data_IF_565503302461
#
_entry.id   IF_565503302461
#
_cell.length_a   1.000
_cell.length_b   1.000
_cell.length_c   1.000
_cell.angle_alpha   90.00
_cell.angle_beta   90.00
_cell.angle_gamma   90.00
#
_symmetry.space_group_name_H-M   'P 1'
#
loop_
_entity.id
_entity.type
_entity.pdbx_description
1 polymer ?
#
# COMPACT_ATOMS: atom_id res chain seq x y z
N UNK A 1 19.76 3.01 -2.77
CA UNK A 1 19.38 2.34 -1.38
C UNK A 1 19.95 0.48 -1.75
N UNK A 2 19.36 0.16 -0.47
CA UNK A 2 19.57 -1.24 -0.60
C UNK A 2 18.77 -2.32 -1.48
N UNK A 3 19.17 -3.15 -2.52
CA UNK A 3 18.89 -4.31 -3.30
C UNK A 3 18.17 -5.26 -2.56
N UNK A 4 16.98 -5.55 -2.29
CA UNK A 4 16.76 -6.61 -0.95
C UNK A 4 16.88 -7.65 -1.34
N UNK A 5 15.93 -7.98 -2.87
CA UNK A 5 16.01 -9.28 -3.88
C UNK A 5 17.15 -9.67 -4.08
N UNK A 6 17.54 -8.76 -4.88
CA UNK A 6 18.83 -8.96 -5.14
C UNK A 6 19.63 -9.72 -4.00
N UNK A 7 20.14 -9.36 -2.82
CA UNK A 7 20.90 -10.08 -1.77
C UNK A 7 20.50 -11.46 -1.82
N UNK A 8 19.11 -11.51 -1.60
CA UNK A 8 18.54 -13.22 -1.58
C UNK A 8 19.16 -14.27 -3.12
N UNK A 9 19.70 -13.81 -3.88
CA UNK A 9 19.51 -14.53 -5.35
C UNK A 9 20.74 -15.57 -5.34
N UNK A 10 21.21 -16.19 -5.85
CA UNK A 10 22.26 -17.19 -5.66
C UNK A 10 23.45 -16.25 -7.15
N UNK A 11 24.97 -16.87 -6.97
CA UNK A 11 25.21 -15.86 -8.14
C UNK A 11 25.12 -16.17 -9.45
N UNK A 12 24.50 -17.22 -10.08
CA UNK A 12 23.91 -17.26 -11.58
C UNK A 12 22.91 -16.30 -11.38
N UNK A 13 21.89 -15.99 -10.85
CA UNK A 13 20.99 -15.38 -10.93
C UNK A 13 21.27 -13.98 -10.57
N UNK A 14 22.37 -13.48 -9.36
CA UNK A 14 23.09 -11.87 -9.62
C UNK A 14 23.63 -11.79 -11.08
N UNK A 15 24.05 -12.68 -11.31
CA UNK A 15 24.67 -11.92 -12.97
C UNK A 15 23.87 -11.83 -14.37
N UNK A 16 22.33 -12.44 -14.08
CA UNK A 16 21.81 -12.34 -14.66
C UNK A 16 20.80 -10.65 -14.29
N UNK A 17 20.39 -10.76 -13.47
CA UNK A 17 19.38 -9.63 -12.47
C UNK A 17 20.75 -8.55 -13.21
N UNK A 18 22.12 -8.23 -12.90
CA UNK A 18 22.86 -7.12 -12.92
C UNK A 18 23.17 -7.16 -14.94
N UNK A 19 23.24 -8.24 -15.48
CA UNK A 19 23.45 -7.95 -16.89
C UNK A 19 22.21 -7.39 -17.77
N UNK A 20 20.95 -7.85 -16.81
CA UNK A 20 19.48 -7.36 -17.45
C UNK A 20 19.61 -6.12 -16.82
N UNK A 21 19.52 -5.33 -15.60
CA UNK A 21 19.54 -4.06 -15.51
C UNK A 21 20.81 -3.26 -16.25
N UNK A 22 21.45 -3.21 -16.14
CA UNK A 22 22.86 -2.83 -17.32
C UNK A 22 21.86 -2.38 -18.22
N UNK A 23 21.64 -3.63 -19.05
CA UNK A 23 21.35 -3.65 -20.40
C UNK A 23 19.86 -3.01 -20.59
N UNK A 24 19.05 -3.02 -19.62
CA UNK A 24 17.63 -1.95 -19.58
C UNK A 24 17.88 -0.21 -19.44
N UNK A 25 18.82 0.00 -18.53
CA UNK A 25 19.10 1.22 -18.18
C UNK A 25 19.98 1.76 -19.51
N UNK A 26 20.77 1.20 -20.62
CA UNK A 26 20.56 1.57 -21.53
C UNK A 26 20.09 1.92 -22.58
N UNK A 27 18.79 1.26 -22.64
CA UNK A 27 17.36 1.26 -23.61
C UNK A 27 18.59 0.08 -24.40
N UNK A 28 18.75 -0.59 -24.26
CA UNK A 28 19.42 -1.92 -25.08
C UNK A 28 17.85 -2.55 -25.87
N UNK A 29 18.22 -3.34 -27.58
CA UNK A 29 17.20 -3.43 -27.80
C UNK A 29 17.25 -5.15 -27.92
N UNK A 30 18.21 -5.48 -27.13
CA UNK A 30 18.51 -7.23 -26.65
C UNK A 30 19.71 -7.17 -25.97
N UNK A 31 19.87 -7.87 -25.23
CA UNK A 31 20.64 -8.00 -23.58
C UNK A 31 21.28 -9.60 -23.91
N UNK A 32 22.72 -10.27 -23.73
CA UNK A 32 22.80 -11.42 -23.36
C UNK A 32 23.50 -11.53 -22.09
N UNK A 33 22.34 -12.95 -21.68
CA UNK A 33 22.88 -13.17 -20.36
C UNK A 33 22.63 -14.55 -20.13
N UNK A 34 23.81 -14.79 -19.10
CA UNK A 34 23.55 -16.36 -18.86
C UNK A 34 22.34 -16.65 -18.93
N UNK A 35 22.19 -18.16 -19.01
CA UNK A 35 21.40 -19.04 -19.36
C UNK A 35 20.66 -19.78 -17.54
N UNK A 36 19.11 -19.71 -17.96
CA UNK A 36 18.59 -19.27 -16.84
C UNK A 36 17.70 -20.44 -17.27
N UNK A 37 16.49 -20.89 -16.71
CA UNK A 37 14.95 -21.38 -16.90
C UNK A 37 14.04 -20.07 -17.32
N UNK A 38 13.18 -20.63 -17.87
CA UNK A 38 11.92 -19.32 -18.30
C UNK A 38 11.29 -18.73 -16.97
N UNK A 39 11.01 -19.45 -15.74
CA UNK A 39 10.52 -18.81 -15.16
C UNK A 39 11.36 -18.31 -14.13
N UNK A 40 12.87 -18.60 -13.84
CA UNK A 40 13.78 -18.31 -13.25
C UNK A 40 13.95 -16.76 -13.32
N UNK A 41 14.28 -16.79 -14.98
CA UNK A 41 14.19 -15.63 -16.26
C UNK A 41 13.48 -14.47 -15.06
N UNK A 42 11.91 -15.07 -15.80
CA UNK A 42 10.73 -13.92 -14.90
C UNK A 42 11.02 -13.40 -13.96
N UNK A 43 11.00 -14.51 -12.62
CA UNK A 43 11.67 -14.32 -11.23
C UNK A 43 12.52 -13.28 -11.23
N UNK A 44 13.77 -13.41 -11.97
CA UNK A 44 14.87 -12.20 -11.29
C UNK A 44 13.99 -10.61 -12.11
N UNK A 45 13.49 -11.17 -13.63
CA UNK A 45 13.30 -9.90 -14.15
C UNK A 45 12.09 -8.96 -13.16
N UNK A 46 11.15 -9.98 -12.62
CA UNK A 46 10.23 -9.16 -11.68
C UNK A 46 10.82 -8.70 -10.20
N UNK A 47 11.67 -9.76 -9.42
CA UNK A 47 12.07 -8.97 -8.88
C UNK A 47 13.32 -7.68 -8.75
N UNK A 48 13.86 -7.77 -10.08
CA UNK A 48 14.72 -6.62 -10.61
C UNK A 48 13.93 -5.18 -10.47
N UNK A 49 12.36 -5.41 -10.98
CA UNK A 49 11.23 -4.40 -10.80
C UNK A 49 11.14 -3.77 -9.80
N UNK A 50 11.09 -4.80 -8.91
CA UNK A 50 10.81 -4.34 -7.07
C UNK A 50 11.97 -3.70 -6.36
N UNK A 51 13.07 -4.14 -6.58
CA UNK A 51 14.29 -3.59 -6.33
C UNK A 51 14.56 -1.72 -6.81
N UNK A 52 14.00 -1.92 -8.09
CA UNK A 52 14.41 -0.83 -9.23
C UNK A 52 12.95 -0.22 -9.91
N UNK A 53 11.77 0.10 -8.74
CA UNK A 53 11.00 0.88 -9.49
C UNK A 53 10.95 1.93 -10.55
N UNK A 54 12.39 2.85 -10.37
CA UNK A 54 12.72 3.66 -11.03
C UNK A 54 12.45 3.14 -12.69
N UNK A 55 12.87 2.09 -13.00
CA UNK A 55 12.72 1.32 -14.26
C UNK A 55 11.81 1.03 -14.75
N UNK A 56 10.67 2.18 -15.02
CA UNK A 56 9.18 2.05 -14.72
C UNK A 56 8.81 1.91 -16.69
N UNK A 57 9.56 1.80 -17.61
CA UNK A 57 10.05 1.73 -18.95
C UNK A 57 9.75 0.26 -19.42
N UNK A 58 10.63 -0.53 -18.78
CA UNK A 58 10.16 -2.53 -18.89
C UNK A 58 9.37 -3.15 -18.35
N UNK A 59 8.62 -2.91 -18.84
CA UNK A 59 6.53 -3.82 -18.37
C UNK A 59 6.51 -5.65 -18.81
N UNK A 60 7.38 -5.88 -19.71
CA UNK A 60 7.60 -7.30 -20.26
C UNK A 60 8.94 -7.50 -21.09
N UNK A 61 8.88 -8.32 -21.95
CA UNK A 61 9.92 -9.49 -22.21
C UNK A 61 9.98 -10.17 -23.19
N UNK A 62 10.41 -10.49 -24.20
CA UNK A 62 10.54 -12.11 -24.72
C UNK A 62 12.05 -12.35 -25.05
N UNK A 63 12.35 -13.75 -24.98
CA UNK A 63 13.69 -14.31 -24.68
C UNK A 63 13.67 -14.96 -26.08
N UNK A 64 15.12 -15.82 -26.33
CA UNK A 64 15.45 -16.41 -27.50
C UNK A 64 16.54 -17.03 -26.55
N UNK A 65 17.15 -18.56 -27.50
CA UNK A 65 18.42 -19.04 -26.74
C UNK A 65 18.62 -19.99 -27.87
N UNK A 66 19.74 -20.56 -28.01
CA UNK A 66 20.39 -21.25 -29.01
C UNK A 66 20.75 -22.66 -28.24
N UNK A 67 20.37 -24.28 -28.49
CA UNK A 67 20.62 -25.68 -27.45
C UNK A 67 21.79 -25.48 -27.04
N UNK A 68 23.20 -25.31 -27.78
CA UNK A 68 24.45 -25.33 -27.22
C UNK A 68 24.94 -24.08 -26.96
N UNK A 69 24.20 -23.12 -26.06
CA UNK A 69 24.84 -21.73 -26.02
C UNK A 69 24.87 -21.83 -24.24
N UNK A 70 25.89 -21.15 -23.48
CA UNK A 70 26.18 -20.83 -22.75
C UNK A 70 25.03 -19.48 -21.51
N UNK A 71 24.44 -18.67 -22.86
CA UNK A 71 23.75 -17.64 -23.02
C UNK A 71 22.10 -17.34 -23.62
N UNK A 72 21.51 -16.28 -23.09
CA UNK A 72 20.18 -16.90 -23.49
C UNK A 72 20.26 -15.01 -23.95
N UNK A 73 19.72 -14.60 -24.72
CA UNK A 73 19.00 -13.06 -25.76
C UNK A 73 18.01 -12.91 -25.41
N UNK A 74 18.01 -11.69 -24.08
CA UNK A 74 16.42 -10.87 -23.78
C UNK A 74 16.25 -10.29 -24.58
N UNK A 75 15.55 -9.69 -24.67
CA UNK A 75 14.37 -8.55 -25.42
C UNK A 75 13.44 -7.77 -24.61
N UNK A 76 13.85 -6.68 -24.25
CA UNK A 76 12.59 -5.78 -23.36
C UNK A 76 11.80 -5.60 -24.30
N UNK A 77 10.56 -5.80 -23.63
CA UNK A 77 9.11 -4.89 -23.83
C UNK A 77 9.20 -3.39 -23.51
N UNK A 78 9.43 -2.38 -24.62
CA UNK A 78 9.16 -1.06 -23.51
C UNK A 78 7.93 -0.20 -24.03
N UNK A 79 7.81 0.03 -22.89
CA UNK A 79 6.44 0.61 -22.37
C UNK A 79 5.90 2.19 -23.79
N UNK A 80 7.09 2.82 -23.85
CA UNK A 80 7.47 4.39 -24.36
C UNK A 80 8.41 3.95 -25.99
N UNK A 81 8.27 4.51 -26.77
CA UNK A 81 9.87 4.81 -27.57
C UNK A 81 11.06 5.22 -27.22
N UNK A 82 12.19 4.82 -27.53
CA UNK A 82 13.25 5.37 -26.15
C UNK A 82 13.62 7.37 -26.27
N UNK A 83 13.27 8.18 -26.86
CA UNK A 83 13.31 9.31 -26.60
C UNK A 83 12.03 9.44 -25.74
N UNK A 84 10.73 9.11 -25.86
CA UNK A 84 10.15 9.57 -24.93
C UNK A 84 9.81 9.24 -23.70
N UNK A 85 10.83 7.65 -23.23
CA UNK A 85 11.38 7.29 -22.16
C UNK A 85 12.33 8.19 -21.37
N UNK A 86 13.58 8.97 -22.70
CA UNK A 86 14.55 9.77 -21.48
C UNK A 86 13.74 10.91 -21.27
N UNK A 87 12.52 11.27 -22.28
CA UNK A 87 12.04 12.68 -21.44
C UNK A 87 10.93 12.33 -20.13
N UNK A 88 10.16 10.84 -20.00
CA UNK A 88 9.57 10.98 -19.03
C UNK A 88 11.07 10.60 -17.59
N UNK A 89 11.93 9.90 -18.03
CA UNK A 89 12.80 9.61 -16.65
C UNK A 89 13.44 10.84 -16.14
N UNK A 90 13.59 12.38 -16.96
CA UNK A 90 13.89 13.17 -16.22
C UNK A 90 12.66 14.10 -16.03
N UNK A 91 11.79 14.38 -16.38
CA UNK A 91 10.22 14.32 -15.39
C UNK A 91 10.00 13.72 -14.14
N UNK A 92 10.13 12.20 -14.54
CA UNK A 92 9.82 11.69 -12.88
C UNK A 92 10.80 11.69 -11.70
N UNK A 93 12.08 11.95 -12.57
CA UNK A 93 13.26 11.78 -11.25
C UNK A 93 13.15 13.72 -10.54
N UNK A 94 13.02 14.53 -11.59
CA UNK A 94 12.69 15.87 -10.87
C UNK A 94 11.08 16.10 -9.93
N UNK A 95 10.29 15.13 -10.57
CA UNK A 95 9.09 15.40 -9.61
C UNK A 95 9.75 14.16 -8.48
N UNK A 96 10.66 13.66 -8.26
CA UNK A 96 10.69 12.37 -7.03
C UNK A 96 11.43 13.77 -6.06
N UNK A 97 12.82 14.12 -6.97
CA UNK A 97 13.78 15.07 -5.92
C UNK A 97 12.63 15.87 -5.40
N UNK A 98 12.03 16.73 -6.16
CA UNK A 98 11.21 18.23 -5.57
C UNK A 98 10.13 17.49 -4.53
N UNK A 99 10.05 16.41 -4.65
CA UNK A 99 8.62 15.90 -3.20
C UNK A 99 9.51 15.49 -2.28
N UNK A 100 10.97 14.60 -2.17
CA UNK A 100 11.69 14.16 -0.98
C UNK A 100 12.18 15.19 -0.71
N UNK A 101 12.52 16.47 -1.25
CA UNK A 101 13.05 17.44 -0.66
C UNK A 101 12.50 18.47 0.81
N UNK A 102 10.92 18.15 0.52
CA UNK A 102 9.40 18.54 1.67
C UNK A 102 10.10 18.06 2.89
N UNK A 103 10.88 16.70 3.07
CA UNK A 103 10.67 16.00 3.72
C UNK A 103 12.15 15.53 4.83
N UNK A 104 12.89 15.88 3.92
CA UNK A 104 14.59 15.33 3.87
C UNK A 104 15.23 15.63 5.08
N UNK A 105 14.48 16.53 6.15
CA UNK A 105 15.03 17.01 7.47
C UNK A 105 13.90 16.32 8.71
N UNK A 106 12.95 15.73 8.32
CA UNK A 106 12.47 15.00 9.04
C UNK A 106 12.75 13.49 9.80
N UNK A 107 12.18 13.17 10.85
CA UNK A 107 12.67 11.85 11.30
C UNK A 107 11.84 10.46 10.35
N UNK A 108 12.41 9.68 10.32
CA UNK A 108 11.75 8.14 9.88
C UNK A 108 10.73 8.16 9.78
N UNK A 109 10.16 8.31 10.69
CA UNK A 109 8.54 7.88 10.98
C UNK A 109 8.17 8.92 10.11
N UNK A 110 8.48 10.49 10.49
CA UNK A 110 7.86 11.25 9.65
C UNK A 110 8.05 11.35 8.28
N UNK A 111 9.11 11.10 7.63
CA UNK A 111 9.43 10.71 6.32
C UNK A 111 7.96 9.97 5.84
N UNK A 112 8.38 8.80 6.39
CA UNK A 112 7.07 7.68 5.64
C UNK A 112 5.73 7.92 5.96
N UNK A 113 5.52 8.40 6.96
CA UNK A 113 3.58 9.68 6.87
C UNK A 113 3.73 10.61 6.09
N UNK A 114 5.01 11.29 5.68
CA UNK A 114 4.52 12.36 4.84
C UNK A 114 4.34 11.80 3.42
N UNK A 115 5.48 10.38 3.01
CA UNK A 115 5.38 9.95 1.91
C UNK A 115 3.72 8.99 1.66
N UNK A 116 3.05 8.05 2.85
CA UNK A 116 2.11 7.89 3.23
C UNK A 116 0.44 9.01 2.91
N UNK A 117 0.43 10.27 3.18
CA UNK A 117 -0.11 11.16 3.38
C UNK A 117 -0.02 11.86 1.83
N UNK A 118 0.77 11.56 0.93
CA UNK A 118 1.20 12.55 -0.42
C UNK A 118 0.08 11.26 -0.89
N UNK A 119 0.59 9.95 -0.86
CA UNK A 119 -0.49 9.09 -1.80
C UNK A 119 -1.94 9.17 -1.48
N UNK A 120 -1.93 9.02 -0.19
CA UNK A 120 -3.57 8.80 0.35
C UNK A 120 -4.62 10.25 -0.09
N UNK A 121 -3.87 11.35 -0.64
CA UNK A 121 -4.13 12.74 -0.69
C UNK A 121 -4.30 12.88 -2.17
N UNK A 122 -3.19 12.38 -2.86
CA UNK A 122 -3.06 12.72 -4.42
C UNK A 122 -3.01 11.36 -5.74
N UNK A 123 -3.29 10.24 -4.96
CA UNK A 123 -3.38 8.80 -5.90
C UNK A 123 -4.97 8.58 -5.70
N UNK A 124 -5.34 8.47 -7.32
CA UNK A 124 -6.44 7.81 -7.45
C UNK A 124 -6.10 6.03 -7.64
N UNK A 125 -7.18 5.41 -6.66
CA UNK A 125 -7.24 3.76 -6.87
C UNK A 125 -7.94 3.74 -8.49
N UNK A 126 -7.09 2.97 -9.51
CA UNK A 126 -8.14 2.88 -10.52
C UNK A 126 -7.53 1.64 -10.97
N UNK A 127 -8.79 0.83 -11.37
CA UNK A 127 -8.39 -0.52 -12.07
C UNK A 127 -8.81 -0.47 -13.47
N UNK A 128 -8.99 0.50 -13.78
CA UNK A 128 -8.80 1.14 -15.72
C UNK A 128 -7.18 0.44 -16.06
N UNK A 129 -6.97 -0.25 -17.27
CA UNK A 129 -6.11 -1.65 -17.09
C UNK A 129 -4.94 -1.03 -17.85
N UNK A 130 -4.70 0.12 -18.20
CA UNK A 130 -3.28 0.42 -18.70
C UNK A 130 -2.16 0.36 -18.11
N UNK A 131 -1.16 0.01 -18.82
CA UNK A 131 0.14 -1.03 -18.07
C UNK A 131 0.89 0.28 -17.08
N UNK A 132 0.64 2.06 -17.62
CA UNK A 132 1.19 2.33 -16.38
C UNK A 132 0.90 2.88 -14.94
N UNK A 133 -0.69 1.82 -15.10
CA UNK A 133 -0.71 2.32 -13.82
C UNK A 133 -0.10 1.39 -12.59
N UNK A 134 0.48 0.42 -13.19
CA UNK A 134 1.70 -0.75 -12.19
C UNK A 134 2.86 0.19 -11.89
N UNK A 135 2.73 0.91 -12.84
CA UNK A 135 4.50 1.89 -12.60
C UNK A 135 4.24 3.16 -11.93
N UNK A 136 5.47 3.39 -11.79
CA UNK A 136 5.49 5.13 -10.95
C UNK A 136 4.74 6.03 -11.65
N UNK A 137 5.13 6.45 -12.72
CA UNK A 137 4.14 6.71 -13.85
C UNK A 137 2.84 7.33 -13.91
N UNK A 138 2.12 6.15 -13.40
CA UNK A 138 0.72 6.73 -12.70
C UNK A 138 0.36 6.95 -11.54
N UNK A 139 1.00 7.11 -10.48
CA UNK A 139 0.65 7.22 -9.51
C UNK A 139 1.37 8.78 -9.11
N UNK A 140 2.83 8.79 -9.37
CA UNK A 140 3.49 9.66 -9.39
C UNK A 140 3.25 11.01 -10.77
N UNK A 141 2.81 10.69 -11.82
CA UNK A 141 2.77 11.18 -12.97
C UNK A 141 1.32 11.79 -12.92
N UNK A 142 0.50 10.72 -12.94
CA UNK A 142 -1.02 11.20 -13.30
C UNK A 142 -1.70 10.76 -12.27
N UNK A 143 -1.39 10.66 -10.84
CA UNK A 143 -1.99 10.81 -10.06
C UNK A 143 -3.36 9.67 -9.77
N UNK A 144 -2.82 8.41 -10.79
CA UNK A 144 -3.65 7.32 -10.76
C UNK A 144 -2.92 5.98 -10.65
N UNK A 145 -3.21 5.18 -9.92
CA UNK A 145 -2.56 3.72 -9.88
C UNK A 145 -3.43 2.63 -9.24
N UNK A 146 -2.78 1.47 -9.55
CA UNK A 146 -3.26 0.23 -8.84
C UNK A 146 -1.74 -0.42 -7.20
N UNK A 147 -2.47 -1.16 -6.51
CA UNK A 147 -1.65 -1.38 -5.63
C UNK A 147 0.07 -1.69 -6.09
N UNK A 148 0.20 -1.99 -7.09
CA UNK A 148 1.80 -2.38 -7.71
C UNK A 148 2.42 -1.13 -7.69
N UNK A 149 1.76 -0.34 -8.88
CA UNK A 149 2.39 1.15 -8.79
C UNK A 149 2.18 2.01 -7.45
N UNK A 150 1.17 1.93 -7.13
CA UNK A 150 1.56 2.74 -5.75
C UNK A 150 2.67 2.35 -5.10
N UNK A 151 3.07 0.72 -4.32
CA UNK A 151 4.04 0.22 -3.50
C UNK A 151 5.02 0.43 -4.07
N UNK A 152 5.52 0.65 -5.25
CA UNK A 152 6.40 1.23 -6.45
C UNK A 152 6.71 2.50 -6.46
N UNK A 153 5.75 3.31 -6.29
CA UNK A 153 5.52 4.89 -5.66
C UNK A 153 6.53 5.01 -4.33
N UNK A 154 5.46 4.67 -3.47
CA UNK A 154 5.80 4.48 -2.11
C UNK A 154 7.40 4.37 -1.95
N UNK A 155 8.02 2.84 -2.49
CA UNK A 155 9.26 2.40 -2.55
C UNK A 155 10.18 4.12 -3.42
N UNK A 156 9.99 4.09 -3.71
CA UNK A 156 10.63 5.46 -4.94
C UNK A 156 10.71 6.88 -4.05
N UNK A 157 9.80 7.34 -3.48
CA UNK A 157 9.94 8.45 -2.42
C UNK A 157 10.85 8.00 -1.00
N UNK A 158 10.56 6.70 -0.41
CA UNK A 158 11.06 6.26 0.45
C UNK A 158 12.74 6.16 0.09
N UNK A 159 12.83 5.78 -0.56
CA UNK A 159 14.83 5.77 -1.45
C UNK A 159 15.28 7.21 -1.73
N UNK A 160 14.77 7.84 -2.06
CA UNK A 160 14.59 9.31 -2.14
C UNK A 160 14.95 10.04 -1.15
N UNK A 161 14.16 9.54 0.09
CA UNK A 161 14.46 10.25 1.38
C UNK A 161 15.12 9.29 2.11
N UNK A 162 16.10 8.56 1.65
CA UNK A 162 17.09 7.89 2.53
C UNK A 162 16.36 6.68 3.70
N UNK A 163 15.01 6.49 3.41
CA UNK A 163 14.25 5.46 4.02
C UNK A 163 14.36 3.84 3.65
N UNK A 164 14.68 3.03 4.56
CA UNK A 164 14.94 2.04 4.14
C UNK A 164 13.42 1.66 3.98
N UNK A 165 13.23 0.91 2.51
CA UNK A 165 11.58 0.29 1.74
C UNK A 165 11.63 -0.77 0.99
N UNK A 166 10.88 -2.03 1.02
CA UNK A 166 10.80 -3.03 0.11
C UNK A 166 9.69 -3.07 -0.16
N UNK A 167 9.50 -3.97 -1.41
CA UNK A 167 7.91 -4.23 -1.66
C UNK A 167 7.65 -5.57 -1.51
N UNK A 168 6.57 -5.62 -0.66
CA UNK A 168 6.19 -7.14 -0.59
C UNK A 168 4.95 -7.80 -1.24
N UNK A 169 4.96 -8.71 -1.61
CA UNK A 169 3.99 -9.13 -2.20
C UNK A 169 3.16 -10.69 -1.94
N UNK A 170 2.16 -10.71 -2.53
CA UNK A 170 1.35 -11.87 -1.70
C UNK A 170 0.64 -12.24 -2.95
N UNK A 171 0.21 -13.75 -3.06
CA UNK A 171 -0.60 -14.34 -3.58
C UNK A 171 -1.81 -13.96 -4.00
N UNK A 172 -2.54 -14.66 -5.06
CA UNK A 172 -4.12 -14.87 -4.72
C UNK A 172 -4.69 -15.83 -3.85
N UNK A 173 -5.91 -15.52 -4.05
CA UNK A 173 -6.74 -17.00 -3.07
C UNK A 173 -8.28 -17.20 -3.88
N UNK A 174 -8.16 -17.90 -4.63
CA UNK A 174 -9.43 -18.01 -5.25
C UNK A 174 -10.36 -18.56 -4.59
N UNK A 175 -9.87 -19.70 -3.44
CA UNK A 175 -10.99 -20.38 -2.59
C UNK A 175 -11.57 -18.95 -1.53
N UNK A 176 -10.93 -17.94 -1.33
CA UNK A 176 -11.41 -17.15 -0.45
C UNK A 176 -12.10 -15.91 -1.39
N UNK A 177 -12.26 -16.19 -2.68
CA UNK A 177 -12.72 -15.15 -3.76
C UNK A 177 -11.47 -13.97 -4.00
N UNK A 178 -10.26 -14.06 -3.46
CA UNK A 178 -9.45 -13.38 -3.88
C UNK A 178 -8.76 -13.68 -5.21
N UNK A 179 -8.73 -12.56 -5.96
CA UNK A 179 -8.95 -13.37 -7.79
C UNK A 179 -7.22 -12.81 -8.01
N UNK A 180 -6.83 -11.65 -7.51
CA UNK A 180 -5.92 -10.75 -7.81
C UNK A 180 -4.59 -10.52 -6.58
N UNK A 181 -3.39 -11.02 -6.97
CA UNK A 181 -2.49 -10.87 -5.99
C UNK A 181 -2.47 -9.28 -5.59
N UNK A 182 -1.78 -9.04 -4.25
CA UNK A 182 -1.74 -7.06 -3.89
C UNK A 182 -0.25 -6.89 -3.19
N UNK A 183 -0.12 -6.25 -3.01
CA UNK A 183 1.62 -5.54 -3.16
C UNK A 183 1.25 -4.70 -2.23
N UNK A 184 2.32 -4.47 -1.53
CA UNK A 184 2.49 -3.59 -0.08
C UNK A 184 3.94 -2.92 0.02
N UNK A 185 4.04 -2.06 0.80
CA UNK A 185 5.48 -2.35 1.47
C UNK A 185 5.85 -2.33 2.68
N UNK A 186 7.49 -2.98 2.82
CA UNK A 186 7.73 -2.78 4.56
C UNK A 186 8.71 -2.23 4.39
N UNK A 187 9.12 -1.22 5.63
CA UNK A 187 9.85 -0.23 6.11
C UNK A 187 10.59 -0.32 7.67
N UNK A 188 11.48 0.51 7.17
CA UNK A 188 12.57 -0.01 8.35
C UNK A 188 12.54 1.36 9.16
N UNK A 189 12.16 1.48 10.37
CA UNK A 189 12.13 2.19 11.32
C UNK A 189 12.51 2.18 12.59
N UNK A 190 13.95 3.22 13.09
CA UNK A 190 14.45 2.52 14.53
C UNK A 190 15.07 1.52 14.70
N UNK A 191 15.48 0.65 13.29
CA UNK A 191 15.96 -0.22 13.48
C UNK A 191 15.26 -1.83 13.53
N UNK A 192 14.06 -1.39 13.44
CA UNK A 192 12.26 -2.60 13.04
C UNK A 192 12.21 -2.22 11.67
N UNK A 193 11.54 -3.73 11.71
CA UNK A 193 10.61 -3.55 10.57
C UNK A 193 9.13 -3.54 10.61
N UNK A 194 8.27 -2.81 10.09
CA UNK A 194 7.28 -2.58 9.85
C UNK A 194 6.23 -2.74 8.31
N UNK A 195 5.01 -3.65 8.25
CA UNK A 195 4.30 -3.37 7.23
C UNK A 195 3.42 -1.90 6.70
N UNK A 196 3.90 -1.70 5.68
CA UNK A 196 2.97 -0.65 5.36
C UNK A 196 2.11 -0.20 3.77
N UNK A 197 1.08 -0.36 4.17
CA UNK A 197 -0.01 -0.30 2.88
C UNK A 197 -0.61 0.87 2.51
N UNK A 198 -0.17 1.59 2.01
CA UNK A 198 -0.53 2.84 1.89
C UNK A 198 -2.19 2.63 0.64
N UNK A 199 -1.94 1.33 -0.22
CA UNK A 199 -3.07 0.85 -1.05
C UNK A 199 -4.48 1.11 -0.26
N UNK A 200 -4.27 0.05 0.78
CA UNK A 200 -6.21 0.23 1.77
C UNK A 200 -6.10 0.93 2.70
N UNK A 201 -4.99 2.23 3.11
CA UNK A 201 -6.04 3.79 3.82
C UNK A 201 -6.13 4.36 2.18
N UNK A 202 -5.55 4.46 1.47
CA UNK A 202 -5.82 5.41 0.09
C UNK A 202 -7.41 4.70 -0.03
N UNK A 203 -7.70 3.40 -0.18
CA UNK A 203 -8.97 3.28 -0.51
C UNK A 203 -10.05 3.37 0.96
N UNK A 204 -9.42 3.26 1.85
CA UNK A 204 -10.64 3.98 3.08
C UNK A 204 -10.67 5.39 3.39
N UNK A 205 -9.32 5.69 3.11
CA UNK A 205 -9.66 7.87 2.93
C UNK A 205 -10.57 7.85 2.00
N UNK A 206 -10.50 7.20 0.68
CA UNK A 206 -10.99 8.17 -0.55
C UNK A 206 -12.72 7.79 -0.52
N UNK A 207 -13.10 6.25 -0.18
CA UNK A 207 -14.50 5.68 0.58
C UNK A 207 -15.14 6.47 1.79
N UNK A 208 -14.19 7.41 2.65
CA UNK A 208 -14.99 8.20 3.10
C UNK A 208 -15.54 9.89 2.64
N UNK A 209 -16.23 10.63 3.58
CA UNK A 209 -16.66 11.97 3.20
C UNK A 209 -15.71 13.19 2.84
N UNK A 210 -15.69 14.01 1.87
CA UNK A 210 -14.97 14.83 1.58
C UNK A 210 -13.79 15.64 2.61
N UNK A 211 -14.46 15.55 3.87
CA UNK A 211 -13.39 16.98 4.95
C UNK A 211 -13.09 15.82 5.97
N UNK A 212 -13.00 14.11 5.40
CA UNK A 212 -12.53 13.16 6.17
C UNK A 212 -10.97 13.43 6.33
N UNK A 213 -10.24 13.38 7.28
CA UNK A 213 -8.84 13.23 7.70
C UNK A 213 -8.26 11.55 6.71
N UNK A 214 -6.63 11.48 6.20
CA UNK A 214 -6.21 10.44 5.69
C UNK A 214 -6.40 9.63 7.18
N UNK A 215 -6.77 8.06 6.52
CA UNK A 215 -6.76 7.00 7.87
C UNK A 215 -5.33 6.25 7.42
N UNK A 216 -5.10 5.52 8.73
CA UNK A 216 -3.96 4.88 9.01
C UNK A 216 -3.87 3.30 9.39
N UNK A 217 -5.32 2.86 8.84
CA UNK A 217 -5.32 1.36 9.60
C UNK A 217 -4.43 0.32 9.23
N UNK A 218 -3.35 0.26 7.97
CA UNK A 218 -2.32 -0.40 7.70
C UNK A 218 -1.18 0.10 7.86
N UNK A 219 -1.01 1.60 8.35
CA UNK A 219 0.22 2.15 9.00
C UNK A 219 1.07 2.20 9.96
N UNK A 220 1.97 0.72 9.63
CA UNK A 220 3.47 0.31 10.38
C UNK A 220 2.75 -0.84 11.18
N UNK A 221 1.93 -2.30 10.74
CA UNK A 221 1.41 -2.81 11.31
C UNK A 221 2.47 -4.20 11.22
N UNK A 222 2.29 -5.26 12.33
CA UNK A 222 3.28 -6.27 12.73
C UNK A 222 2.46 -7.43 12.24
N UNK A 223 3.29 -8.43 11.54
CA UNK A 223 2.98 -9.63 10.96
C UNK A 223 1.27 -9.94 11.07
N UNK A 224 0.86 -9.84 12.29
CA UNK A 224 -0.04 -10.61 13.48
C UNK A 224 -1.12 -9.56 12.65
N UNK A 225 -1.49 -8.81 12.37
CA UNK A 225 -2.24 -7.26 12.12
C UNK A 225 -2.15 -7.54 10.94
N UNK A 226 -1.23 -7.42 9.94
CA UNK A 226 -1.32 -7.75 8.15
C UNK A 226 -2.07 -8.77 7.74
N UNK A 227 -1.78 -10.12 8.62
CA UNK A 227 -2.23 -11.42 7.84
C UNK A 227 -3.74 -11.84 8.19
N UNK A 228 -4.20 -10.33 8.66
CA UNK A 228 -5.41 -10.71 8.69
C UNK A 228 -6.62 -10.82 7.69
N UNK A 229 -6.28 -10.34 6.86
CA UNK A 229 -6.74 -9.80 5.76
C UNK A 229 -6.12 -9.43 4.47
N UNK A 230 -4.74 -9.95 4.40
CA UNK A 230 -3.50 -10.02 3.69
C UNK A 230 -3.32 -11.60 3.18
N UNK A 231 -3.38 -12.12 2.16
CA UNK A 231 -2.87 -13.19 1.84
C UNK A 231 -1.36 -13.64 2.03
N UNK A 232 -0.81 -14.93 2.29
CA UNK A 232 0.42 -15.24 2.46
C UNK A 232 1.55 -14.93 1.32
N UNK A 233 2.78 -14.35 1.71
CA UNK A 233 3.88 -13.71 0.89
C UNK A 233 4.39 -14.85 0.38
N UNK A 234 4.33 -14.93 -1.36
CA UNK A 234 5.27 -15.34 -2.10
C UNK A 234 6.69 -15.25 -2.13
N UNK A 235 7.11 -14.32 -2.24
CA UNK A 235 8.34 -13.85 -2.24
C UNK A 235 8.77 -13.67 -0.51
N UNK A 236 10.20 -13.51 -0.79
CA UNK A 236 10.68 -13.49 0.71
C UNK A 236 10.82 -11.76 1.79
N UNK A 237 10.61 -12.12 2.73
CA UNK A 237 10.51 -10.44 3.43
C UNK A 237 10.93 -10.78 4.66
N UNK A 238 11.35 -9.58 5.40
CA UNK A 238 11.92 -9.56 7.00
C UNK A 238 10.67 -9.85 7.46
N UNK A 239 10.75 -10.42 9.15
CA UNK A 239 9.48 -10.25 10.11
C UNK A 239 9.65 -9.59 10.43
N UNK A 240 8.24 -8.42 10.71
CA UNK A 240 7.75 -7.73 10.89
C UNK A 240 7.29 -7.87 12.62
N UNK A 241 7.84 -8.13 13.75
CA UNK A 241 7.48 -8.46 15.15
C UNK A 241 7.24 -7.19 16.00
N UNK A 242 7.50 -6.18 15.47
CA UNK A 242 7.13 -4.92 16.84
C UNK A 242 5.71 -4.38 15.57
N UNK A 243 5.30 -3.81 16.92
CA UNK A 243 4.20 -2.76 16.69
C UNK A 243 3.73 -1.53 17.25
N UNK A 244 4.97 -1.27 18.00
CA UNK A 244 5.39 0.56 18.55
C UNK A 244 5.07 1.26 17.69
N UNK A 245 5.09 1.58 16.72
CA UNK A 245 5.62 2.06 15.51
C UNK A 245 3.62 2.61 14.87
N UNK A 246 2.59 2.13 14.83
CA UNK A 246 0.74 1.66 14.80
C UNK A 246 0.62 3.04 14.85
N UNK A 247 -0.12 3.80 14.00
CA UNK A 247 -0.02 4.81 13.56
C UNK A 247 -1.54 5.35 15.30
N UNK A 248 -2.21 4.36 15.39
CA UNK A 248 -3.37 4.54 16.49
C UNK A 248 -2.45 4.73 17.59
N UNK A 249 -1.60 4.22 18.08
CA UNK A 249 -0.71 4.23 19.19
C UNK A 249 -0.17 4.58 19.58
N UNK A 250 0.59 5.40 18.74
CA UNK A 250 1.47 7.03 18.19
C UNK A 250 0.46 7.83 18.85
N UNK A 251 -0.37 7.77 18.39
CA UNK A 251 -1.76 8.64 18.41
C UNK A 251 -2.38 9.00 19.40
N UNK A 252 -1.90 7.83 20.24
CA UNK A 252 -2.97 7.90 21.60
C UNK A 252 -4.36 7.54 21.61
N UNK A 253 -5.01 6.99 19.90
CA UNK A 253 -6.32 6.41 19.36
C UNK A 253 -6.25 5.35 19.72
N UNK A 254 -5.36 4.23 20.08
CA UNK A 254 -5.84 2.85 20.50
C UNK A 254 -6.16 2.62 21.75
N UNK A 255 -7.40 2.37 21.92
CA UNK A 255 -7.79 2.05 23.48
C UNK A 255 -8.30 0.75 24.06
N UNK A 256 -8.19 0.75 24.90
CA UNK A 256 -8.44 -0.73 25.62
C UNK A 256 -9.84 -0.60 26.68
N UNK A 257 -10.45 -0.02 26.75
CA UNK A 257 -11.89 0.04 27.42
C UNK A 257 -12.84 0.94 27.00
N UNK A 258 -13.94 0.61 27.27
CA UNK A 258 -15.22 1.10 26.32
C UNK A 258 -15.63 2.38 27.10
N UNK A 259 -15.22 2.54 28.67
CA UNK A 259 -15.13 4.20 29.01
C UNK A 259 -14.02 4.90 28.70
N UNK A 260 -12.98 4.61 27.42
CA UNK A 260 -12.29 5.71 27.05
C UNK A 260 -13.09 5.87 25.74
N UNK A 261 -13.44 4.77 24.63
CA UNK A 261 -14.69 5.06 23.96
C UNK A 261 -15.56 5.80 23.67
N UNK A 262 -16.60 5.81 25.04
CA UNK A 262 -17.60 6.25 25.04
C UNK A 262 -17.18 8.20 25.36
N UNK A 263 -16.07 8.06 26.45
CA UNK A 263 -15.35 9.62 26.52
C UNK A 263 -15.05 10.53 25.25
N UNK A 264 -14.47 9.71 24.91
CA UNK A 264 -13.50 10.42 22.86
C UNK A 264 -15.06 10.58 22.09
N UNK A 265 -16.09 9.91 22.15
CA UNK A 265 -16.88 9.67 21.35
C UNK A 265 -18.34 10.84 21.65
N UNK A 266 -18.18 11.02 23.16
CA UNK A 266 -18.94 12.73 24.08
C UNK A 266 -18.33 13.70 23.28
N UNK A 267 -16.72 13.89 23.43
CA UNK A 267 -15.79 14.91 23.27
C UNK A 267 -16.14 14.97 21.75
N UNK A 268 -16.27 14.44 20.81
CA UNK A 268 -16.52 14.10 19.35
C UNK A 268 -18.05 14.86 19.03
N UNK A 269 -18.87 14.41 19.25
CA UNK A 269 -20.10 15.44 19.51
C UNK A 269 -20.23 16.72 20.29
N UNK A 270 -19.47 16.87 21.12
CA UNK A 270 -19.46 17.97 21.90
C UNK A 270 -18.93 19.25 20.43
N UNK A 271 -17.99 18.65 19.76
CA UNK A 271 -16.88 19.42 19.26
C UNK A 271 -17.05 19.53 17.81
N UNK A 272 -18.14 19.01 17.52
CA UNK A 272 -18.59 18.46 15.94
C UNK A 272 -17.63 18.06 15.05
N UNK A 273 -16.52 17.13 15.74
CA UNK A 273 -15.81 16.47 15.13
C UNK A 273 -15.66 15.19 14.98
N UNK A 274 -15.17 14.27 13.20
CA UNK A 274 -14.83 13.71 13.05
C UNK A 274 -13.72 12.49 14.42
N UNK A 275 -14.25 11.32 15.04
CA UNK A 275 -13.60 10.62 15.54
C UNK A 275 -13.03 9.23 14.63
N UNK A 276 -11.80 8.90 14.81
CA UNK A 276 -11.11 7.36 14.04
C UNK A 276 -10.43 6.59 15.38
N UNK A 277 -10.65 5.65 15.42
CA UNK A 277 -9.98 5.62 16.39
C UNK A 277 -9.71 3.81 16.97
N UNK A 278 -8.68 2.85 17.29
CA UNK A 278 -8.02 1.88 17.10
C UNK A 278 -8.96 1.05 18.62
N UNK A 279 -9.49 -0.10 18.64
CA UNK A 279 -9.76 -0.91 19.88
C UNK A 279 -8.67 -2.26 19.76
N UNK A 280 -7.89 -2.38 20.80
CA UNK A 280 -7.28 -3.33 21.20
C UNK A 280 -7.76 -3.97 22.79
N UNK A 281 -8.75 -3.89 23.37
CA UNK A 281 -9.30 -4.03 24.46
C UNK A 281 -9.44 -5.94 24.46
N UNK A 282 -9.50 -6.28 23.64
CA UNK A 282 -9.86 -7.84 23.19
C UNK A 282 -9.66 -8.21 21.42
N UNK A 283 -10.31 -9.56 21.04
CA UNK A 283 -10.27 -9.76 19.95
C UNK A 283 -11.75 -8.60 19.41
N UNK A 284 -11.90 -8.54 18.49
CA UNK A 284 -13.32 -7.85 17.90
C UNK A 284 -14.16 -8.81 17.30
N UNK A 285 -14.90 -9.37 18.45
CA UNK A 285 -15.88 -10.41 18.52
C UNK A 285 -17.25 -9.46 17.75
N UNK A 286 -18.12 -10.22 17.41
CA UNK A 286 -19.33 -9.49 17.17
C UNK A 286 -20.22 -8.95 18.33
N UNK A 287 -20.09 -9.16 19.84
CA UNK A 287 -20.65 -8.98 20.52
C UNK A 287 -19.82 -7.85 21.11
N UNK A 288 -18.47 -7.66 21.01
CA UNK A 288 -17.38 -6.71 20.98
C UNK A 288 -18.02 -5.49 20.10
N UNK A 289 -17.42 -5.80 19.01
CA UNK A 289 -18.20 -4.62 17.92
C UNK A 289 -19.66 -3.95 18.39
N UNK A 290 -20.90 -4.96 18.87
CA UNK A 290 -22.32 -4.37 19.24
C UNK A 290 -21.68 -3.81 20.54
N UNK A 291 -21.15 -3.86 21.26
CA UNK A 291 -21.13 -2.90 22.60
C UNK A 291 -20.05 -1.45 21.74
N UNK A 292 -19.59 -1.86 21.17
CA UNK A 292 -18.83 -0.43 20.35
C UNK A 292 -19.45 0.21 20.26
N UNK A 293 -20.79 -0.21 19.12
CA UNK A 293 -21.58 0.91 18.39
C UNK A 293 -22.46 1.01 18.90
N UNK A 294 -23.08 0.01 20.37
CA UNK A 294 -24.05 0.89 21.02
C UNK A 294 -23.50 2.25 21.81
N UNK A 295 -22.11 1.89 22.63
CA UNK A 295 -21.41 3.14 23.03
C UNK A 295 -21.28 4.83 22.02
N UNK A 296 -20.87 4.19 20.87
CA UNK A 296 -21.17 5.12 20.10
C UNK A 296 -22.36 6.54 19.33
N UNK A 297 -23.55 5.33 19.58
CA UNK A 297 -25.04 5.60 19.82
C UNK A 297 -25.71 6.51 20.66
N UNK A 298 -24.93 5.80 21.76
CA UNK A 298 -25.42 6.36 23.15
C UNK A 298 -24.56 8.06 23.27
N UNK A 299 -23.77 7.88 23.02
CA UNK A 299 -22.92 9.16 22.76
C UNK A 299 -23.37 10.23 22.11
N UNK A 300 -23.77 9.85 20.54
CA UNK A 300 -25.11 10.73 20.14
C UNK A 300 -26.18 11.21 21.03
N UNK A 301 -27.18 9.90 21.14
CA UNK A 301 -28.58 10.25 21.59
C UNK A 301 -28.37 11.49 23.21
N UNK A 302 -27.31 11.42 23.95
CA UNK A 302 -27.17 12.47 24.81
C UNK A 302 -27.04 13.79 24.40
N UNK A 303 -26.86 14.26 23.27
CA UNK A 303 -26.96 15.16 22.47
C UNK A 303 -27.92 15.08 21.07
N UNK A 304 -28.80 14.18 21.09
CA UNK A 304 -29.88 14.70 20.38
C UNK A 304 -29.20 14.41 18.78
N UNK A 305 -28.14 14.07 18.65
CA UNK A 305 -27.49 13.71 17.39
C UNK A 305 -27.44 12.17 16.71
N UNK A 306 -27.59 12.01 15.73
CA UNK A 306 -26.79 10.64 14.96
C UNK A 306 -26.05 10.27 14.74
N UNK A 307 -25.49 9.24 14.80
CA UNK A 307 -24.00 8.49 14.57
C UNK A 307 -24.10 8.12 12.69
N UNK A 308 -22.96 8.49 12.53
CA UNK A 308 -22.35 7.48 10.82
C UNK A 308 -21.28 6.91 11.41
N UNK A 309 -21.14 5.79 11.35
CA UNK A 309 -20.07 4.91 11.86
C UNK A 309 -19.40 4.13 10.78
N UNK A 310 -18.37 3.73 10.51
CA UNK A 310 -17.71 3.33 9.20
C UNK A 310 -16.43 2.27 10.52
N UNK A 311 -16.30 1.53 10.04
CA UNK A 311 -15.69 -0.04 10.67
C UNK A 311 -14.69 -1.00 9.43
N UNK A 312 -13.58 -0.23 9.74
CA UNK A 312 -12.86 -1.47 9.37
C UNK A 312 -12.34 -2.01 9.95
N UNK A 313 -13.08 -3.70 10.02
CA UNK A 313 -13.11 -4.76 11.23
C UNK A 313 -12.12 -5.80 11.31
N UNK A 314 -11.14 -5.80 9.71
CA UNK A 314 -9.86 -6.85 10.22
C UNK A 314 -9.03 -5.76 10.90
N UNK A 315 -8.69 -4.88 10.81
CA UNK A 315 -7.68 -3.61 11.78
C UNK A 315 -8.70 -3.37 13.21
N UNK A 316 -9.86 -3.57 13.28
CA UNK A 316 -10.41 -2.93 14.49
C UNK A 316 -10.47 -1.68 14.69
N UNK A 317 -11.05 -1.24 13.63
CA UNK A 317 -10.41 0.45 13.45
C UNK A 317 -11.33 0.87 12.97
N UNK A 318 -12.31 2.37 13.91
CA UNK A 318 -13.47 2.95 13.37
C UNK A 318 -13.64 4.19 13.38
N UNK A 319 -14.45 4.83 12.35
CA UNK A 319 -14.40 6.12 12.20
C UNK A 319 -15.86 6.63 12.52
N UNK A 320 -16.51 7.60 13.37
CA UNK A 320 -17.62 7.97 14.00
C UNK A 320 -17.81 9.54 13.62
N UNK A 321 -18.89 9.82 12.85
CA UNK A 321 -19.19 11.68 13.08
C UNK A 321 -20.75 11.56 13.41
N UNK A 322 -21.39 12.60 14.04
CA UNK A 322 -22.27 12.72 13.92
C UNK A 322 -23.40 13.65 13.37
N UNK A 323 -24.60 13.85 12.91
CA UNK A 323 -25.05 14.60 12.30
C UNK A 323 -26.26 15.28 12.77
N UNK A 324 -27.20 16.46 12.85
CA UNK A 324 -28.43 16.60 13.28
C UNK A 324 -29.70 15.42 12.92
N UNK A 325 -30.86 15.46 13.72
CA UNK A 325 -31.15 14.42 13.26
C UNK A 325 -32.08 14.39 12.39
N UNK A 326 -32.51 15.20 11.71
CA UNK A 326 -32.98 15.97 10.71
C UNK A 326 -32.31 16.17 9.49
N UNK A 327 -31.25 15.98 9.51
CA UNK A 327 -30.35 16.05 7.80
C UNK A 327 -29.99 14.73 7.29
N UNK A 328 -29.91 14.01 8.50
CA UNK A 328 -28.96 12.38 7.38
C UNK A 328 -29.49 11.63 8.11
N UNK A 329 -30.25 10.37 7.30
CA UNK A 329 -29.81 8.90 7.83
C UNK A 329 -28.91 8.04 8.81
N UNK A 330 -28.88 7.65 10.17
CA UNK A 330 -27.85 7.15 10.61
C UNK A 330 -27.42 6.00 9.59
N UNK A 331 -26.04 5.55 9.99
CA UNK A 331 -25.39 4.57 8.67
C UNK A 331 -24.42 3.89 9.59
N UNK A 332 -24.17 2.83 9.24
CA UNK A 332 -23.08 1.93 9.71
C UNK A 332 -22.50 1.12 8.74
N UNK A 333 -21.74 1.28 8.49
CA UNK A 333 -20.71 0.55 6.90
C UNK A 333 -19.49 -0.23 7.73
N UNK A 334 -19.57 -1.36 7.25
CA UNK A 334 -18.82 -2.47 7.26
C UNK A 334 -17.48 -2.18 6.44
N UNK A 335 -16.17 -1.68 6.41
CA UNK A 335 -15.33 -1.23 5.00
C UNK A 335 -14.61 -2.29 5.08
N UNK A 336 -14.60 -2.52 3.43
CA UNK A 336 -13.61 -2.65 2.86
C UNK A 336 -12.63 -2.51 2.40
N UNK A 337 -11.55 -2.38 2.63
CA UNK A 337 -10.36 -1.98 2.07
C UNK A 337 -9.32 -2.24 0.92
N UNK A 338 -10.26 -3.43 0.41
CA UNK A 338 -9.66 -4.61 -0.30
C UNK A 338 -10.60 -3.51 -1.77
N UNK A 339 -10.39 -2.26 -2.17
CA UNK A 339 -11.06 -1.94 -3.75
C UNK A 339 -10.52 -3.10 -4.91
N UNK A 340 -9.56 -3.44 -4.99
CA UNK A 340 -9.13 -4.64 -5.64
C UNK A 340 -9.94 -5.73 -5.85
N UNK A 341 -10.77 -6.15 -4.96
CA UNK A 341 -11.90 -7.16 -5.02
C UNK A 341 -13.42 -6.91 -5.57
N UNK A 342 -13.73 -5.70 -5.28
CA UNK A 342 -14.79 -4.85 -5.60
C UNK A 342 -15.44 -4.89 -7.43
N UNK A 343 -15.98 -5.69 -7.64
CA UNK A 343 -16.69 -6.11 -9.08
C UNK A 343 -17.26 -4.79 -9.40
N UNK A 344 -16.94 -4.39 -10.96
CA UNK A 344 -17.99 -3.00 -10.89
C UNK A 344 -19.78 -3.12 -11.02
N UNK A 345 -20.21 -4.15 -10.56
CA UNK A 345 -21.47 -4.84 -10.08
C UNK A 345 -21.07 -4.41 -8.43
N UNK A 346 -21.75 -3.41 -7.59
CA UNK A 346 -20.99 -3.18 -6.38
C UNK A 346 -21.69 -4.47 -5.81
N UNK A 347 -21.27 -5.05 -4.58
CA UNK A 347 -21.61 -6.03 -3.92
C UNK A 347 -23.03 -6.23 -2.84
N UNK A 348 -24.25 -6.42 -3.27
CA UNK A 348 -25.67 -6.25 -2.87
C UNK A 348 -25.00 -6.73 -1.70
N UNK A 349 -25.55 -5.70 -0.61
CA UNK A 349 -25.52 -6.60 0.51
C UNK A 349 -25.88 -7.88 0.42
N UNK A 350 -25.77 -9.12 1.93
CA UNK A 350 -26.15 -10.15 1.82
C UNK A 350 -27.21 -9.87 3.22
N UNK A 351 -28.82 -9.83 2.75
CA UNK A 351 -29.76 -9.91 2.84
C UNK A 351 -29.46 -10.87 4.38
#
# INVERSE_FOLDING_TARGET
>A
MEEFYYQKMDRQKQAVYHGMLQGVRQLADQIQLPRVDGKELYDIFFQMRLDHPEIFWVVGFSWKYYPDSPNLIFVPEYLFEKGKIKEHQIALTSRVEKLARQAQGLSEWEKEKYVHDFICENVRYDKLKKPYSHEIIGPLGQGVGVCEGIAKAVKVLCDALGLWCMIAICGNNPEKGIKYRHTWNIVRIGGQYYHLDATFDNSLTRGAREDAECRYDYFNLDDKAMFRDHEPLIAPAPACTDNGHFYYKEKKLSFTKMEEVKKRAQQAVKKGKVLTFHWRGSYLTRDVLREILNVLEDAGKEKSKLPHIYANAAQAVFRVWYSDIDTLASEIVLEDANEGEKTEKGLKNPE
#
